data_IF_233341782584
#
_entry.id   IF_233341782584
#
_cell.length_a   1.000
_cell.length_b   1.000
_cell.length_c   1.000
_cell.angle_alpha   90.00
_cell.angle_beta   90.00
_cell.angle_gamma   90.00
#
_symmetry.space_group_name_H-M   'P 1'
#
loop_
_entity.id
_entity.type
_entity.pdbx_description
1 polymer ?
#
# COMPACT_ATOMS: atom_id res chain seq x y z
N UNK A 1 -28.17 -50.53 30.53
CA UNK A 1 -28.77 -49.71 29.25
C UNK A 1 -28.97 -47.91 29.48
N UNK A 2 -28.09 -47.55 29.91
CA UNK A 2 -27.93 -45.85 29.95
C UNK A 2 -26.78 -44.91 29.03
N UNK A 3 -26.01 -46.08 28.92
CA UNK A 3 -24.83 -45.37 28.16
C UNK A 3 -24.80 -45.05 26.35
N UNK A 4 -25.97 -45.79 25.83
CA UNK A 4 -26.61 -45.29 24.39
C UNK A 4 -27.16 -44.44 24.14
N UNK A 5 -27.55 -43.51 24.75
CA UNK A 5 -28.10 -41.70 24.79
C UNK A 5 -27.28 -40.69 25.36
N UNK A 6 -26.17 -41.12 26.22
CA UNK A 6 -25.02 -40.33 25.95
C UNK A 6 -23.85 -40.33 25.23
N UNK A 7 -23.95 -41.47 24.56
CA UNK A 7 -23.00 -41.62 23.14
C UNK A 7 -23.46 -40.62 21.98
N UNK A 8 -24.79 -40.62 22.08
CA UNK A 8 -25.28 -39.71 20.33
C UNK A 8 -25.34 -38.47 20.71
N UNK A 9 -25.37 -37.57 21.69
CA UNK A 9 -24.78 -36.65 22.32
C UNK A 9 -23.67 -36.24 21.82
N UNK A 10 -22.98 -36.67 22.47
CA UNK A 10 -21.25 -37.03 22.46
C UNK A 10 -20.98 -37.37 20.64
N UNK A 11 -21.48 -37.86 20.18
CA UNK A 11 -21.21 -38.04 18.96
C UNK A 11 -21.79 -37.16 17.50
N UNK A 12 -23.02 -36.46 17.92
CA UNK A 12 -23.43 -35.15 17.18
C UNK A 12 -22.17 -33.75 17.59
N UNK A 13 -21.86 -33.93 19.34
CA UNK A 13 -20.73 -33.02 19.43
C UNK A 13 -19.52 -32.65 18.60
N UNK A 14 -19.05 -34.07 18.64
CA UNK A 14 -17.45 -34.52 17.95
C UNK A 14 -17.74 -33.96 16.19
N UNK A 15 -18.92 -33.95 15.93
CA UNK A 15 -18.86 -34.27 14.41
C UNK A 15 -19.12 -33.01 14.40
N UNK A 16 -19.67 -31.99 15.27
CA UNK A 16 -20.30 -29.92 14.60
C UNK A 16 -18.36 -30.26 14.96
N UNK A 17 -17.85 -30.17 15.81
CA UNK A 17 -16.83 -29.89 16.30
C UNK A 17 -15.87 -29.85 14.48
N UNK A 18 -15.54 -31.13 14.58
CA UNK A 18 -14.86 -31.30 13.09
C UNK A 18 -15.54 -30.58 11.80
N UNK A 19 -17.11 -30.49 11.70
CA UNK A 19 -17.48 -29.55 10.06
C UNK A 19 -16.57 -27.94 10.08
N UNK A 20 -16.72 -27.29 11.84
CA UNK A 20 -16.13 -26.38 11.62
C UNK A 20 -14.83 -26.08 11.76
N UNK A 21 -14.28 -26.81 11.84
CA UNK A 21 -12.54 -27.28 11.70
C UNK A 21 -12.14 -27.29 10.15
N UNK A 22 -13.03 -27.41 9.17
CA UNK A 22 -12.93 -27.90 7.78
C UNK A 22 -13.60 -26.55 6.96
N UNK A 23 -14.12 -25.68 7.93
CA UNK A 23 -14.44 -24.36 6.66
C UNK A 23 -13.72 -22.92 7.32
N UNK A 24 -12.84 -22.87 6.64
CA UNK A 24 -11.88 -21.20 6.68
C UNK A 24 -10.76 -21.39 5.70
N UNK A 25 -10.79 -20.99 4.42
CA UNK A 25 -9.62 -20.38 3.84
C UNK A 25 -10.30 -19.97 2.63
N UNK A 26 -11.19 -18.81 2.43
CA UNK A 26 -11.33 -18.19 1.65
C UNK A 26 -9.89 -17.72 1.07
N UNK A 27 -9.39 -17.67 0.26
CA UNK A 27 -8.46 -17.21 -0.78
C UNK A 27 -9.14 -16.07 -0.85
N UNK A 28 -8.29 -14.72 -0.24
CA UNK A 28 -8.13 -13.28 -0.45
C UNK A 28 -7.79 -13.33 -1.69
N UNK A 29 -8.21 -13.02 -2.90
CA UNK A 29 -7.68 -12.40 -4.28
C UNK A 29 -7.09 -11.45 -3.59
N UNK A 30 -6.00 -11.54 -3.83
CA UNK A 30 -4.91 -10.58 -3.89
C UNK A 30 -4.73 -10.01 -5.70
N UNK A 31 -5.42 -9.32 -5.95
CA UNK A 31 -5.32 -8.53 -6.74
C UNK A 31 -4.53 -7.45 -6.37
N UNK A 32 -2.44 -8.18 -6.78
CA UNK A 32 -1.81 -8.10 -6.91
C UNK A 32 -1.53 -7.13 -7.77
N UNK A 33 -2.29 -6.43 -7.82
CA UNK A 33 -2.22 -5.07 -8.96
C UNK A 33 -0.79 -4.36 -8.44
N UNK A 34 -0.05 -4.74 -9.03
CA UNK A 34 1.31 -4.35 -9.25
C UNK A 34 1.04 -2.89 -9.78
N UNK A 35 0.46 -1.82 -9.32
CA UNK A 35 0.40 -0.60 -10.63
C UNK A 35 1.88 -0.39 -10.83
N UNK A 36 2.24 -0.30 -11.58
CA UNK A 36 3.79 -0.29 -11.76
C UNK A 36 3.40 1.73 -12.20
N UNK A 37 3.83 2.33 -11.15
CA UNK A 37 3.44 3.60 -11.54
C UNK A 37 4.80 4.33 -12.16
N UNK A 38 4.35 4.63 -13.44
CA UNK A 38 5.27 5.29 -14.17
C UNK A 38 5.84 6.53 -13.84
N UNK A 39 7.55 6.41 -13.11
CA UNK A 39 8.05 7.77 -13.19
C UNK A 39 8.58 8.49 -14.15
N UNK A 40 7.97 9.92 -14.43
CA UNK A 40 8.36 10.96 -15.39
C UNK A 40 9.60 11.53 -15.12
N UNK A 41 10.64 12.04 -15.50
CA UNK A 41 11.09 13.10 -15.01
C UNK A 41 10.96 14.46 -15.49
N UNK A 42 10.57 15.45 -14.82
CA UNK A 42 9.71 17.13 -14.58
C UNK A 42 11.13 18.10 -14.69
N UNK A 43 11.91 18.80 -15.78
CA UNK A 43 12.07 19.94 -15.50
C UNK A 43 12.46 20.92 -16.34
N UNK A 44 13.19 21.88 -15.99
CA UNK A 44 12.40 23.52 -16.90
C UNK A 44 13.70 24.61 -16.49
N UNK A 45 13.90 26.11 -17.03
CA UNK A 45 14.80 26.38 -16.59
C UNK A 45 14.01 27.80 -15.92
N UNK A 46 14.07 28.47 -14.89
CA UNK A 46 14.07 29.16 -13.54
C UNK A 46 14.70 30.39 -14.52
N UNK A 47 14.32 31.55 -14.53
CA UNK A 47 14.90 32.84 -15.08
C UNK A 47 14.89 33.42 -14.39
N UNK A 48 15.97 34.69 -13.98
CA UNK A 48 15.30 36.01 -12.72
C UNK A 48 14.80 36.02 -11.42
N UNK A 49 15.31 34.46 -11.15
CA UNK A 49 15.63 33.77 -9.27
C UNK A 49 16.50 34.81 -8.38
N UNK A 50 15.86 35.79 -7.28
CA UNK A 50 16.32 36.05 -6.60
C UNK A 50 15.67 35.75 -5.83
N UNK A 51 17.08 34.36 -5.01
CA UNK A 51 16.58 33.62 -3.90
C UNK A 51 16.08 32.29 -3.67
N UNK A 52 15.60 31.68 -2.91
CA UNK A 52 14.83 30.33 -3.18
C UNK A 52 14.11 29.90 -3.37
N UNK A 53 13.87 28.65 -4.36
CA UNK A 53 12.72 28.01 -4.77
C UNK A 53 12.33 26.90 -4.34
N UNK A 54 11.67 26.45 -4.03
CA UNK A 54 11.16 24.80 -3.61
C UNK A 54 9.96 24.10 -4.29
N UNK A 55 10.48 23.13 -5.08
CA UNK A 55 9.38 22.30 -5.78
C UNK A 55 9.00 20.96 -4.92
N UNK A 56 8.17 21.20 -5.06
CA UNK A 56 7.66 19.57 -3.83
C UNK A 56 6.46 19.00 -4.85
N UNK A 57 6.95 17.61 -5.02
CA UNK A 57 6.18 16.63 -5.92
C UNK A 57 4.89 16.27 -4.95
N UNK A 58 4.40 17.44 -4.22
CA UNK A 58 2.71 16.38 -4.24
C UNK A 58 3.02 15.86 -2.87
N UNK A 59 3.62 16.98 -1.74
CA UNK A 59 3.51 16.09 -0.79
C UNK A 59 5.06 14.91 -0.15
N UNK A 60 5.43 14.82 -1.54
CA UNK A 60 6.64 14.25 -1.91
C UNK A 60 7.84 14.62 -1.42
N UNK A 61 9.28 14.02 -2.18
CA UNK A 61 10.56 15.27 -2.13
C UNK A 61 10.27 16.98 -2.84
N UNK A 62 10.95 16.86 -1.75
CA UNK A 62 11.71 18.99 -2.46
C UNK A 62 12.51 18.92 -3.25
N UNK A 63 11.92 19.89 -4.08
CA UNK A 63 13.61 19.98 -5.18
C UNK A 63 13.60 21.25 -4.90
N UNK A 64 15.03 22.06 -4.23
CA UNK A 64 15.04 23.05 -3.91
C UNK A 64 16.13 23.68 -4.95
N UNK A 65 16.01 25.11 -5.24
CA UNK A 65 16.94 25.57 -6.31
C UNK A 65 16.82 26.96 -6.22
N UNK A 66 18.14 27.31 -5.78
CA UNK A 66 18.90 28.48 -4.63
C UNK A 66 19.48 29.42 -6.39
N UNK A 67 19.26 30.65 -6.16
CA UNK A 67 20.25 31.20 -6.72
C UNK A 67 20.95 32.53 -6.11
N UNK A 68 21.99 32.82 -6.30
CA UNK A 68 22.42 33.90 -6.12
C UNK A 68 23.22 34.61 -7.22
N UNK A 69 21.96 35.61 -7.67
CA UNK A 69 22.49 36.14 -8.56
C UNK A 69 21.43 36.44 -9.52
N UNK A 70 21.63 36.47 -11.31
CA UNK A 70 20.22 36.94 -12.45
C UNK A 70 20.71 36.09 -13.01
N UNK A 71 21.08 34.90 -12.78
CA UNK A 71 21.53 33.85 -13.30
C UNK A 71 20.02 32.65 -13.57
N UNK A 72 20.24 32.28 -14.90
CA UNK A 72 19.04 30.92 -15.48
C UNK A 72 19.49 29.91 -14.68
N UNK A 73 18.30 29.10 -14.24
CA UNK A 73 18.45 27.65 -13.37
C UNK A 73 17.70 26.42 -14.20
N UNK A 74 18.23 25.55 -14.10
CA UNK A 74 17.84 24.69 -14.54
C UNK A 74 17.59 23.84 -13.52
N UNK A 75 16.35 23.05 -13.31
CA UNK A 75 15.64 22.16 -12.31
C UNK A 75 15.64 20.99 -13.15
N UNK A 76 15.29 19.63 -12.44
CA UNK A 76 14.82 18.25 -12.83
C UNK A 76 14.52 17.53 -11.49
N UNK A 77 13.23 17.20 -11.47
CA UNK A 77 13.03 16.37 -10.49
C UNK A 77 12.16 15.44 -10.88
#
# INVERSE_FOLDING_TARGET
>A
MFDFQNYLWKLAACSIISILLFVGCAAENEDSSSSSSSSFNIGGTVTGLSGVLIIQNNSGDDTVVEQTGSEDVSFTF
#
